data_IF_176953270941
#
_entry.id   IF_176953270941
#
_cell.length_a   1.000
_cell.length_b   1.000
_cell.length_c   1.000
_cell.angle_alpha   90.00
_cell.angle_beta   90.00
_cell.angle_gamma   90.00
#
_symmetry.space_group_name_H-M   'P 1'
#
loop_
_entity.id
_entity.type
_entity.pdbx_description
1 polymer ?
#
# COMPACT_ATOMS: atom_id res chain seq x y z
N UNK A 1 20.66 -7.65 -9.46
CA UNK A 1 21.60 -8.03 -8.36
C UNK A 1 21.92 -6.79 -7.53
N UNK A 2 22.47 -5.78 -8.13
CA UNK A 2 22.81 -4.54 -7.37
C UNK A 2 21.54 -3.94 -6.78
N UNK A 3 20.45 -4.03 -7.49
CA UNK A 3 19.17 -3.46 -6.97
C UNK A 3 18.95 -3.89 -5.52
N UNK A 4 18.05 -3.22 -4.84
CA UNK A 4 17.76 -3.62 -3.46
C UNK A 4 17.07 -4.97 -3.54
N UNK A 5 16.66 -5.51 -2.42
CA UNK A 5 16.01 -6.86 -2.44
C UNK A 5 14.49 -6.74 -2.17
N UNK A 6 14.07 -6.14 -1.09
CA UNK A 6 12.62 -6.00 -0.79
C UNK A 6 12.05 -4.75 -1.43
N UNK A 7 12.61 -4.35 -2.52
CA UNK A 7 12.12 -3.11 -3.20
C UNK A 7 10.61 -3.24 -3.48
N UNK A 8 10.14 -4.41 -3.83
CA UNK A 8 8.68 -4.55 -4.09
C UNK A 8 7.94 -3.99 -2.87
N UNK A 9 8.40 -4.31 -1.70
CA UNK A 9 7.76 -3.79 -0.46
C UNK A 9 7.52 -2.30 -0.62
N UNK A 10 8.58 -1.55 -0.59
CA UNK A 10 8.48 -0.08 -0.73
C UNK A 10 7.51 0.26 -1.86
N UNK A 11 7.45 -0.56 -2.87
CA UNK A 11 6.50 -0.29 -3.98
C UNK A 11 5.12 -0.76 -3.53
N UNK A 12 5.05 -1.87 -2.85
CA UNK A 12 3.75 -2.36 -2.36
C UNK A 12 3.16 -1.27 -1.50
N UNK A 13 3.90 -0.84 -0.51
CA UNK A 13 3.43 0.27 0.38
C UNK A 13 2.69 1.31 -0.47
N UNK A 14 3.31 1.77 -1.53
CA UNK A 14 2.63 2.77 -2.39
C UNK A 14 1.26 2.23 -2.74
N UNK A 15 1.17 0.98 -3.11
CA UNK A 15 -0.17 0.41 -3.42
C UNK A 15 -1.04 0.56 -2.17
N UNK A 16 -0.58 0.03 -1.07
CA UNK A 16 -1.34 0.13 0.21
C UNK A 16 -1.74 1.59 0.45
N UNK A 17 -0.86 2.53 0.21
CA UNK A 17 -1.20 3.95 0.43
C UNK A 17 -2.42 4.29 -0.44
N UNK A 18 -2.42 3.86 -1.67
CA UNK A 18 -3.59 4.16 -2.54
C UNK A 18 -4.84 3.49 -1.97
N UNK A 19 -4.73 2.25 -1.57
CA UNK A 19 -5.88 1.54 -0.99
C UNK A 19 -6.48 2.41 0.12
N UNK A 20 -5.66 3.04 0.91
CA UNK A 20 -6.19 3.90 2.00
C UNK A 20 -7.15 4.94 1.38
N UNK A 21 -6.72 5.57 0.32
CA UNK A 21 -7.60 6.57 -0.34
C UNK A 21 -8.88 5.87 -0.82
N UNK A 22 -8.75 4.73 -1.43
CA UNK A 22 -9.97 4.01 -1.90
C UNK A 22 -10.82 3.63 -0.68
N UNK A 23 -10.25 2.87 0.21
CA UNK A 23 -11.00 2.46 1.43
C UNK A 23 -11.75 3.66 2.01
N UNK A 24 -11.05 4.72 2.30
CA UNK A 24 -11.73 5.92 2.87
C UNK A 24 -12.95 6.25 2.00
N UNK A 25 -12.95 5.79 0.78
CA UNK A 25 -14.10 6.06 -0.14
C UNK A 25 -15.07 4.88 -0.11
N UNK A 26 -14.61 3.74 -0.53
CA UNK A 26 -15.48 2.53 -0.57
C UNK A 26 -16.09 2.24 0.81
N UNK A 27 -15.32 1.80 1.77
CA UNK A 27 -15.90 1.47 3.10
C UNK A 27 -16.01 2.73 3.97
N UNK A 28 -15.05 3.62 3.88
CA UNK A 28 -15.10 4.89 4.70
C UNK A 28 -13.88 4.96 5.62
N UNK A 29 -13.49 3.83 6.18
CA UNK A 29 -12.31 3.78 7.09
C UNK A 29 -11.35 2.70 6.60
N UNK A 30 -10.37 2.34 7.38
CA UNK A 30 -9.40 1.28 6.95
C UNK A 30 -9.97 -0.11 7.34
N UNK A 31 -10.34 -0.94 6.39
CA UNK A 31 -10.90 -2.29 6.72
C UNK A 31 -9.81 -3.26 7.18
N UNK A 32 -8.62 -3.11 6.65
CA UNK A 32 -7.51 -4.02 7.04
C UNK A 32 -6.91 -3.54 8.36
N UNK A 33 -6.23 -2.43 8.35
CA UNK A 33 -5.61 -1.89 9.59
C UNK A 33 -6.56 -0.88 10.24
#
# INVERSE_FOLDING_TARGET
NELDVPEQVDKLIQQATSIERLCQHYIGWCPFW
#
